data_IF_672991505889
#
_entry.id   IF_672991505889
#
_cell.length_a   1.000
_cell.length_b   1.000
_cell.length_c   1.000
_cell.angle_alpha   90.00
_cell.angle_beta   90.00
_cell.angle_gamma   90.00
#
_symmetry.space_group_name_H-M   'P 1'
#
loop_
_entity.id
_entity.type
_entity.pdbx_description
1 polymer ?
#
# COMPACT_ATOMS: atom_id res chain seq x y z
N UNK A 1 -14.72 17.17 16.61
CA UNK A 1 -15.09 15.83 15.44
C UNK A 1 -13.51 15.25 15.26
N UNK A 2 -13.74 14.64 15.12
CA UNK A 2 -12.66 12.92 14.64
C UNK A 2 -12.62 13.09 13.28
N UNK A 3 -11.29 13.32 12.93
CA UNK A 3 -10.98 13.08 11.76
C UNK A 3 -10.41 11.57 11.07
N UNK A 4 -11.08 10.95 9.87
CA UNK A 4 -11.24 9.87 9.56
C UNK A 4 -9.15 9.76 9.20
N UNK A 5 -9.13 8.38 9.28
CA UNK A 5 -7.60 8.34 8.47
C UNK A 5 -7.05 8.48 8.02
N UNK A 6 -7.81 8.95 6.28
CA UNK A 6 -7.75 9.63 4.84
C UNK A 6 -6.93 10.80 5.00
N UNK A 7 -7.96 11.46 5.90
CA UNK A 7 -7.56 13.06 6.31
C UNK A 7 -6.47 13.27 7.37
N UNK A 8 -6.34 12.43 7.97
CA UNK A 8 -5.04 12.39 8.81
C UNK A 8 -3.52 11.83 8.14
N UNK A 9 -4.04 11.32 6.94
CA UNK A 9 -2.93 10.60 5.77
C UNK A 9 -2.92 12.18 5.12
N UNK A 10 -3.54 13.24 5.19
CA UNK A 10 -3.38 14.18 4.26
C UNK A 10 -4.23 13.96 2.87
N UNK A 11 -5.31 13.21 3.09
CA UNK A 11 -6.49 13.13 1.86
C UNK A 11 -5.82 12.25 0.76
N UNK A 12 -6.43 12.64 -0.15
CA UNK A 12 -5.55 12.29 -2.13
C UNK A 12 -4.18 11.70 -1.77
N UNK A 13 -4.32 13.53 -1.98
CA UNK A 13 -2.50 13.89 -2.09
C UNK A 13 -1.43 13.20 -1.21
N UNK A 14 -2.04 13.24 0.06
CA UNK A 14 -1.23 12.64 0.96
C UNK A 14 -0.69 11.35 0.86
N UNK A 15 -1.95 10.41 0.17
CA UNK A 15 -1.60 9.10 0.20
C UNK A 15 -1.31 8.89 -1.29
N UNK A 16 -1.77 9.83 -2.18
CA UNK A 16 -0.75 9.57 -3.10
C UNK A 16 0.94 9.96 -3.20
N UNK A 17 1.06 10.77 -2.40
CA UNK A 17 2.74 10.88 -1.86
C UNK A 17 3.21 9.37 -1.31
N UNK A 18 2.40 8.90 -0.90
CA UNK A 18 2.97 7.74 0.34
C UNK A 18 3.18 6.55 -0.88
N UNK A 19 1.96 6.63 -1.42
CA UNK A 19 2.38 5.38 -2.54
C UNK A 19 3.02 5.03 -3.35
N UNK A 20 3.72 6.71 -4.07
CA UNK A 20 4.31 6.80 -5.26
C UNK A 20 5.90 6.22 -4.31
N UNK A 21 5.90 6.87 -3.50
CA UNK A 21 7.31 6.85 -2.63
C UNK A 21 7.58 4.89 -2.26
N UNK A 22 6.43 4.65 -1.70
CA UNK A 22 6.36 3.39 -1.48
C UNK A 22 6.82 2.55 -2.54
N UNK A 23 6.04 2.36 -4.27
CA UNK A 23 6.22 2.18 -4.65
C UNK A 23 7.32 1.64 -5.60
N UNK A 24 8.16 3.04 -5.41
CA UNK A 24 9.29 2.95 -6.28
C UNK A 24 10.43 2.35 -5.73
N UNK A 25 10.47 2.32 -3.88
CA UNK A 25 11.00 1.54 -2.83
C UNK A 25 11.02 0.13 -3.36
N UNK A 26 9.65 -0.53 -3.13
CA UNK A 26 9.56 -2.08 -4.18
C UNK A 26 10.13 -2.42 -4.87
N UNK A 27 10.21 -1.80 -6.10
CA UNK A 27 10.66 -1.64 -7.37
C UNK A 27 12.50 -1.32 -7.23
N UNK A 28 13.12 -0.96 -5.95
CA UNK A 28 14.63 -1.01 -6.00
C UNK A 28 14.71 -1.96 -4.63
N UNK A 29 13.80 -2.64 -4.28
CA UNK A 29 13.79 -3.58 -3.01
C UNK A 29 14.26 -4.54 -3.56
N UNK A 30 15.14 -5.20 -3.81
CA UNK A 30 15.86 -6.47 -4.05
C UNK A 30 15.01 -7.90 -4.01
N UNK A 31 14.34 -7.38 -2.91
CA UNK A 31 13.09 -8.81 -2.49
C UNK A 31 11.60 -8.51 -3.23
N UNK A 32 11.76 -7.37 -3.29
CA UNK A 32 10.28 -7.38 -4.58
C UNK A 32 10.69 -6.94 -5.65
N UNK A 33 11.67 -6.22 -6.10
CA UNK A 33 11.95 -5.51 -7.80
C UNK A 33 11.50 -7.07 -8.55
N UNK A 34 11.89 -7.82 -8.66
CA UNK A 34 11.38 -9.12 -9.50
C UNK A 34 9.44 -9.12 -9.80
N UNK A 35 9.12 -8.85 -8.63
CA UNK A 35 7.16 -8.07 -8.95
C UNK A 35 6.92 -7.43 -9.79
N UNK A 36 7.68 -6.31 -9.95
CA UNK A 36 7.03 -4.72 -10.47
C UNK A 36 8.32 -4.94 -11.44
N UNK A 37 8.89 -6.07 -12.01
CA UNK A 37 9.90 -5.47 -13.51
C UNK A 37 9.10 -6.12 -14.47
N UNK A 38 8.87 -4.89 -15.87
CA UNK A 38 8.05 -4.81 -16.83
C UNK A 38 6.38 -4.57 -16.39
N UNK A 39 6.43 -4.01 -15.02
CA UNK A 39 5.00 -3.77 -15.10
C UNK A 39 4.79 -2.05 -15.43
N UNK A 40 3.37 -2.04 -15.29
CA UNK A 40 3.52 -0.46 -15.97
C UNK A 40 3.01 0.30 -14.27
N UNK A 41 4.46 0.95 -13.87
CA UNK A 41 4.31 1.37 -12.27
C UNK A 41 3.67 2.99 -12.29
N UNK A 42 3.36 3.43 -13.32
CA UNK A 42 2.16 5.05 -13.11
C UNK A 42 0.91 3.99 -12.74
N UNK A 43 0.22 3.19 -13.27
CA UNK A 43 -1.16 2.44 -13.10
C UNK A 43 -0.82 1.91 -11.85
N UNK A 44 -0.02 1.07 -11.00
CA UNK A 44 0.06 0.45 -10.03
C UNK A 44 0.41 1.25 -9.13
N UNK A 45 0.71 2.64 -9.40
CA UNK A 45 0.90 3.91 -8.14
C UNK A 45 -0.91 4.11 -8.10
N UNK A 46 -1.63 4.96 -9.46
CA UNK A 46 -2.88 4.70 -9.41
C UNK A 46 -3.98 3.82 -8.72
N UNK A 47 -3.86 2.65 -8.94
CA UNK A 47 -4.94 1.70 -8.32
C UNK A 47 -4.11 1.22 -7.06
N UNK A 48 -3.27 1.44 -6.46
CA UNK A 48 -2.79 1.24 -4.97
C UNK A 48 -3.47 2.85 -4.03
N UNK A 49 -2.99 4.00 -4.48
CA UNK A 49 -3.97 5.03 -4.20
C UNK A 49 -4.94 5.02 -3.64
N UNK A 50 -6.10 4.59 -4.86
CA UNK A 50 -7.50 4.26 -4.58
C UNK A 50 -7.85 3.32 -3.73
N UNK A 51 -6.87 1.94 -3.88
CA UNK A 51 -7.11 1.20 -2.48
C UNK A 51 -6.98 1.76 -1.34
N UNK A 52 -5.85 2.48 -1.23
CA UNK A 52 -5.53 3.16 0.16
C UNK A 52 -6.54 4.03 0.38
N UNK A 53 -6.93 5.33 -0.23
CA UNK A 53 -8.35 5.76 -0.06
C UNK A 53 -9.39 5.24 0.41
N UNK A 54 -9.90 4.52 -0.12
CA UNK A 54 -10.96 3.53 0.38
C UNK A 54 -10.91 2.73 1.46
N UNK A 55 -9.78 2.21 1.64
CA UNK A 55 -9.28 1.55 2.93
C UNK A 55 -8.99 2.27 4.34
N UNK A 56 -8.86 3.86 4.13
CA UNK A 56 -8.82 4.75 4.94
C UNK A 56 -9.88 5.34 5.50
N UNK A 57 -10.93 5.43 4.49
CA UNK A 57 -12.06 6.15 5.20
C UNK A 57 -12.74 7.12 4.04
N UNK A 58 -11.29 7.36 2.99
CA UNK A 58 -11.85 8.23 1.76
C UNK A 58 -13.14 8.10 1.09
N UNK A 59 -13.96 9.06 0.37
CA UNK A 59 -14.35 9.18 -0.79
C UNK A 59 -14.52 8.44 -1.90
N UNK A 60 -13.51 8.24 -1.85
CA UNK A 60 -12.59 7.50 -3.38
C UNK A 60 -12.96 5.44 -3.59
N UNK A 61 -13.67 5.51 -4.16
CA UNK A 61 -14.03 3.55 -4.76
C UNK A 61 -12.84 3.03 -5.58
N UNK A 62 -12.37 2.16 -4.88
CA UNK A 62 -11.42 1.27 -5.51
C UNK A 62 -12.58 0.43 -6.83
N UNK A 63 -12.24 0.13 -7.87
CA UNK A 63 -12.90 -0.39 -8.89
C UNK A 63 -12.70 -1.49 -9.66
N UNK A 64 -11.39 -2.05 -9.15
CA UNK A 64 -10.26 -2.57 -9.46
C UNK A 64 -10.42 -4.11 -8.53
N UNK A 65 -9.73 -5.44 -9.31
CA UNK A 65 -9.84 -6.23 -8.62
C UNK A 65 -9.64 -6.77 -7.31
N UNK A 66 -10.34 -7.31 -6.48
CA UNK A 66 -9.67 -8.00 -5.37
C UNK A 66 -8.49 -8.20 -4.92
N UNK A 67 -8.14 -8.26 -4.04
CA UNK A 67 -6.73 -8.00 -3.82
C UNK A 67 -6.09 -9.77 -4.07
N UNK A 68 -6.94 -10.74 -3.35
CA UNK A 68 -6.50 -12.20 -3.70
C UNK A 68 -6.80 -12.66 -5.57
N UNK A 69 -7.47 -11.50 -6.04
CA UNK A 69 -7.62 -11.94 -7.92
C UNK A 69 -6.15 -11.20 -8.29
N UNK A 70 -5.47 -10.22 -7.68
CA UNK A 70 -4.64 -9.63 -8.04
C UNK A 70 -3.69 -10.32 -7.67
N UNK A 71 -3.41 -10.82 -6.64
CA UNK A 71 -2.01 -11.71 -6.43
C UNK A 71 -1.96 -13.59 -6.57
N UNK A 72 -3.29 -13.51 -7.55
CA UNK A 72 -3.67 -14.48 -7.52
C UNK A 72 -1.80 -15.41 -8.23
N UNK A 73 -1.73 -16.43 -8.34
CA UNK A 73 -0.70 -17.32 -8.97
C UNK A 73 0.55 -16.36 -8.68
N UNK A 74 0.95 -15.72 -7.61
CA UNK A 74 2.22 -14.89 -6.91
C UNK A 74 2.78 -15.71 -6.15
N UNK A 75 2.17 -16.31 -5.27
CA UNK A 75 2.79 -16.92 -4.08
C UNK A 75 3.65 -16.40 -3.36
N UNK A 76 3.13 -15.24 -2.63
CA UNK A 76 3.94 -14.03 -2.08
C UNK A 76 4.04 -14.92 -0.82
N UNK A 77 5.41 -14.57 -0.53
CA UNK A 77 5.91 -15.11 1.22
C UNK A 77 5.81 -14.17 1.84
N UNK A 78 5.94 -14.46 3.46
CA UNK A 78 5.57 -14.19 4.42
C UNK A 78 6.82 -12.62 4.22
N UNK A 79 8.23 -12.64 4.05
CA UNK A 79 9.28 -11.89 3.87
C UNK A 79 8.75 -10.81 3.00
N UNK A 80 8.02 -10.79 1.56
CA UNK A 80 7.65 -10.35 0.70
C UNK A 80 6.59 -9.68 0.96
N UNK A 81 5.46 -10.17 2.34
CA UNK A 81 4.46 -9.01 2.88
C UNK A 81 5.02 -7.66 3.83
N UNK A 82 5.99 -8.41 4.64
CA UNK A 82 6.86 -7.71 5.57
C UNK A 82 7.80 -6.76 4.68
N UNK A 83 8.39 -7.07 3.71
CA UNK A 83 8.85 -6.12 3.06
C UNK A 83 8.41 -4.72 2.20
N UNK A 84 7.21 -5.55 1.75
CA UNK A 84 5.93 -3.94 1.42
C UNK A 84 5.31 -3.38 2.54
N UNK A 85 5.15 -3.78 3.71
CA UNK A 85 4.72 -2.88 4.74
C UNK A 85 5.84 -2.09 5.43
N UNK A 86 7.19 -2.72 5.19
CA UNK A 86 8.18 -1.84 5.75
C UNK A 86 8.43 -0.81 4.85
N UNK A 87 8.06 -0.74 3.41
CA UNK A 87 8.50 0.21 2.65
C UNK A 87 7.67 1.36 2.86
N UNK A 88 5.74 0.73 3.04
CA UNK A 88 5.43 1.31 3.06
C UNK A 88 5.43 2.49 4.42
N UNK A 89 5.72 1.95 5.68
CA UNK A 89 6.44 2.32 6.88
C UNK A 89 7.65 3.32 6.76
N UNK A 90 8.23 3.40 6.09
CA UNK A 90 9.32 4.07 5.50
C UNK A 90 8.99 5.45 4.81
N UNK A 91 7.71 4.86 3.69
CA UNK A 91 7.12 6.42 2.96
C UNK A 91 6.32 6.92 3.82
N UNK A 92 5.96 6.45 4.44
CA UNK A 92 4.95 7.46 6.01
C UNK A 92 6.09 8.27 7.10
N UNK A 93 6.93 7.29 6.97
CA UNK A 93 8.06 8.20 7.46
C UNK A 93 8.95 9.39 7.04
N UNK A 94 9.14 9.58 5.96
CA UNK A 94 9.51 10.14 5.17
C UNK A 94 8.92 11.51 4.66
N UNK A 95 7.44 11.14 4.74
CA UNK A 95 6.25 12.03 4.49
C UNK A 95 6.08 13.15 5.99
N UNK A 96 6.31 12.62 7.15
CA UNK A 96 6.14 13.24 8.00
C UNK A 96 5.02 12.75 9.03
N UNK A 97 4.27 11.47 8.43
CA UNK A 97 2.90 10.70 9.38
C UNK A 97 3.60 9.86 10.38
N UNK A 98 2.60 10.59 11.55
CA UNK A 98 3.00 10.82 12.82
C UNK A 98 2.63 8.46 13.37
N UNK A 99 2.70 8.35 14.33
CA UNK A 99 3.29 6.90 14.71
C UNK A 99 1.55 6.57 14.31
N UNK A 100 0.87 6.76 15.46
CA UNK A 100 -0.59 6.70 15.13
C UNK A 100 -0.93 5.99 14.25
N UNK A 101 -0.94 6.79 13.31
CA UNK A 101 -1.23 7.02 11.89
C UNK A 101 -0.81 5.79 11.33
N UNK A 102 0.61 5.73 10.95
CA UNK A 102 1.77 4.87 10.91
C UNK A 102 1.00 3.08 10.83
N UNK A 103 0.71 2.90 12.53
CA UNK A 103 0.28 1.74 13.11
C UNK A 103 -1.08 1.27 12.57
N UNK A 104 -2.03 2.32 12.17
CA UNK A 104 -3.16 1.89 12.20
C UNK A 104 -3.22 1.52 10.44
N UNK A 105 -2.35 2.18 9.53
CA UNK A 105 -2.22 2.23 8.05
C UNK A 105 -1.54 0.22 8.13
N UNK A 106 -0.30 -0.05 8.69
CA UNK A 106 0.08 -1.23 9.08
C UNK A 106 -0.72 -2.65 9.68
N UNK A 107 -1.63 -2.10 10.63
CA UNK A 107 -2.98 -2.93 10.49
C UNK A 107 -3.89 -2.98 9.60
N UNK A 108 -4.10 -2.12 8.86
CA UNK A 108 -4.78 -2.73 7.72
C UNK A 108 -4.15 -3.61 6.08
N UNK A 109 -3.06 -3.40 6.59
CA UNK A 109 -1.86 -3.74 5.45
C UNK A 109 -2.07 -5.44 5.93
N UNK A 110 -1.63 -5.67 6.94
CA UNK A 110 -1.54 -6.85 7.53
C UNK A 110 -2.90 -7.90 7.59
N UNK A 111 -3.78 -6.56 7.74
CA UNK A 111 -5.58 -7.50 8.22
C UNK A 111 -5.67 -8.42 6.44
N UNK A 112 -4.79 -8.14 5.74
CA UNK A 112 -5.22 -8.45 4.22
C UNK A 112 -4.08 -9.61 3.81
N UNK A 113 -3.23 -10.47 4.91
CA UNK A 113 -2.23 -11.42 4.28
C UNK A 113 -3.03 -12.14 4.10
N UNK A 114 -4.15 -12.81 3.99
CA UNK A 114 -5.02 -13.80 4.26
C UNK A 114 -4.86 -13.88 2.44
N UNK A 115 -5.32 -12.39 2.10
CA UNK A 115 -5.73 -12.62 0.23
C UNK A 115 -4.55 -12.24 -0.22
N UNK A 116 -3.22 -12.13 0.39
CA UNK A 116 -2.03 -11.98 -0.61
C UNK A 116 -0.94 -13.04 -0.21
N UNK A 117 -1.07 -13.82 0.73
CA UNK A 117 0.23 -14.91 1.00
C UNK A 117 -0.33 -15.80 0.55
N UNK A 118 -0.01 -16.74 -0.34
CA UNK A 118 0.19 -18.42 -0.65
C UNK A 118 -1.27 -18.32 -1.80
N UNK A 119 -1.40 -17.31 -2.15
CA UNK A 119 -2.50 -17.71 -3.18
C UNK A 119 -2.20 -17.25 -5.07
#
# INVERSE_FOLDING_TARGET
MTQSLYQRLGSAEGIAAIVDDAVDRHAANQLLAPRFSGRDLPRAKQMATLFMCMGAGGPQKYDGRDMRTVHAGMNISEQELIATIDDFVAAMQEQGVGATEVNEVVAILYSLKGEVLRV
#
